data_IF_966096747373
#
_entry.id   IF_966096747373
#
_cell.length_a   1.000
_cell.length_b   1.000
_cell.length_c   1.000
_cell.angle_alpha   90.00
_cell.angle_beta   90.00
_cell.angle_gamma   90.00
#
_symmetry.space_group_name_H-M   'P 1'
#
loop_
_entity.id
_entity.type
_entity.pdbx_description
1 polymer ?
#
# COMPACT_ATOMS: atom_id res chain seq x y z
N UNK A 1 21.36 43.52 -34.71
CA UNK A 1 21.12 43.03 -32.96
C UNK A 1 19.89 42.28 -33.36
N UNK A 2 20.47 40.97 -32.78
CA UNK A 2 19.47 39.99 -32.86
C UNK A 2 18.01 40.09 -31.93
N UNK A 3 17.01 40.40 -32.49
CA UNK A 3 16.04 40.22 -31.03
C UNK A 3 15.73 38.83 -31.02
N UNK A 4 15.65 38.57 -29.50
CA UNK A 4 15.46 37.18 -29.07
C UNK A 4 13.81 36.87 -29.28
N UNK A 5 13.31 36.01 -29.79
CA UNK A 5 12.13 35.15 -29.64
C UNK A 5 11.71 34.14 -28.61
N UNK A 6 11.60 34.59 -27.45
CA UNK A 6 11.62 33.66 -26.11
C UNK A 6 10.35 32.96 -26.26
N UNK A 7 10.08 31.86 -26.72
CA UNK A 7 9.17 30.68 -26.97
C UNK A 7 8.47 30.52 -25.72
N UNK A 8 7.42 30.78 -24.91
CA UNK A 8 7.20 30.67 -23.78
C UNK A 8 6.16 29.28 -23.82
N UNK A 9 6.99 28.18 -23.36
CA UNK A 9 6.58 27.08 -23.72
C UNK A 9 5.45 26.67 -22.12
N UNK A 10 4.55 27.02 -22.64
CA UNK A 10 3.34 26.49 -21.79
C UNK A 10 3.63 24.91 -22.21
N UNK A 11 4.27 24.33 -21.13
CA UNK A 11 4.07 22.62 -20.33
C UNK A 11 2.38 23.03 -20.23
N UNK A 12 1.39 22.50 -21.04
CA UNK A 12 0.11 21.92 -20.75
C UNK A 12 0.76 20.92 -19.89
N UNK A 13 0.11 21.65 -18.51
CA UNK A 13 -0.45 20.38 -17.68
C UNK A 13 -1.14 19.12 -18.27
N UNK A 14 -0.45 17.75 -18.23
CA UNK A 14 -1.25 17.00 -18.81
C UNK A 14 -2.55 16.37 -17.63
N UNK A 15 -3.90 17.26 -18.06
CA UNK A 15 -4.72 16.64 -17.33
C UNK A 15 -5.01 15.27 -16.97
N UNK A 16 -4.59 14.28 -16.06
CA UNK A 16 -4.31 12.78 -16.09
C UNK A 16 -6.36 13.45 -15.31
N UNK A 17 -6.86 13.03 -16.34
CA UNK A 17 -8.56 12.97 -16.17
C UNK A 17 -8.62 11.25 -16.36
N UNK A 18 -8.39 10.45 -15.22
CA UNK A 18 -8.70 8.92 -15.74
C UNK A 18 -8.74 8.44 -14.04
N UNK A 19 -8.94 9.12 -12.85
CA UNK A 19 -9.54 8.23 -11.87
C UNK A 19 -10.88 8.69 -11.29
N UNK A 20 -11.91 8.15 -11.53
CA UNK A 20 -12.76 8.68 -10.73
C UNK A 20 -12.50 8.48 -9.39
N UNK A 21 -12.94 9.14 -8.20
CA UNK A 21 -12.51 8.74 -6.89
C UNK A 21 -13.15 7.55 -6.20
N UNK A 22 -12.71 6.43 -6.99
CA UNK A 22 -13.61 4.75 -6.61
C UNK A 22 -13.46 4.47 -5.14
N UNK A 23 -12.72 5.22 -4.56
CA UNK A 23 -12.99 4.73 -3.37
C UNK A 23 -13.66 5.32 -2.41
N UNK A 24 -13.81 6.95 -2.74
CA UNK A 24 -14.68 7.70 -2.04
C UNK A 24 -16.43 7.52 -2.55
N UNK A 25 -16.29 6.76 -3.30
CA UNK A 25 -17.91 6.00 -3.92
C UNK A 25 -18.15 4.80 -3.49
N UNK A 26 -17.33 4.21 -2.95
CA UNK A 26 -18.41 2.69 -1.99
C UNK A 26 -18.45 3.23 -0.76
N UNK A 27 -19.83 1.95 -0.08
CA UNK A 27 -20.45 2.76 1.10
C UNK A 27 -19.34 2.15 2.38
N UNK A 28 -18.56 1.18 2.71
CA UNK A 28 -17.83 1.18 3.49
C UNK A 28 -16.81 1.95 3.92
N UNK A 29 -16.05 2.45 2.92
CA UNK A 29 -14.61 3.48 3.12
C UNK A 29 -15.77 4.60 3.61
N UNK A 30 -16.39 5.03 2.93
CA UNK A 30 -17.58 6.66 3.26
C UNK A 30 -17.65 6.60 4.83
N UNK A 31 -17.73 4.83 5.51
CA UNK A 31 -18.56 4.95 7.08
C UNK A 31 -17.17 4.73 7.93
N UNK A 32 -16.13 4.61 7.29
CA UNK A 32 -14.76 4.22 7.90
C UNK A 32 -13.82 5.61 8.00
N UNK A 33 -13.94 6.00 6.69
CA UNK A 33 -12.33 6.77 6.47
C UNK A 33 -13.67 8.50 6.50
N UNK A 34 -13.05 9.21 7.23
CA UNK A 34 -13.01 11.10 6.63
C UNK A 34 -12.62 11.43 5.28
N UNK A 35 -13.47 12.95 4.88
CA UNK A 35 -13.23 12.90 3.88
C UNK A 35 -11.63 13.21 3.68
N UNK A 36 -10.80 13.45 3.95
CA UNK A 36 -9.67 13.82 4.06
C UNK A 36 -8.43 12.55 3.78
N UNK A 37 -8.92 11.30 4.57
CA UNK A 37 -8.43 10.08 4.43
C UNK A 37 -9.20 9.41 3.36
N UNK A 38 -10.22 9.55 2.97
CA UNK A 38 -10.48 9.13 1.61
C UNK A 38 -9.42 9.88 0.51
N UNK A 39 -9.33 11.17 0.44
CA UNK A 39 -8.38 11.25 -0.67
C UNK A 39 -6.90 10.64 -0.37
N UNK A 40 -6.51 10.95 0.56
CA UNK A 40 -5.14 10.44 0.66
C UNK A 40 -4.70 8.99 0.04
N UNK A 41 -6.46 7.99 0.99
CA UNK A 41 -6.30 6.73 0.25
C UNK A 41 -6.38 6.48 -1.29
N UNK A 42 -6.88 7.24 -1.29
CA UNK A 42 -7.36 7.29 -3.25
C UNK A 42 -5.65 7.76 -3.92
N UNK A 43 -4.73 8.80 -3.53
CA UNK A 43 -3.66 8.91 -3.74
C UNK A 43 -2.55 7.59 -3.71
N UNK A 44 -2.94 6.54 -2.27
CA UNK A 44 -2.30 5.66 -2.29
C UNK A 44 -2.46 4.70 -3.18
N UNK A 45 -3.59 4.68 -3.92
CA UNK A 45 -4.72 3.57 -4.54
C UNK A 45 -4.45 3.86 -5.80
N UNK A 46 -3.76 5.01 -6.32
CA UNK A 46 -3.58 5.55 -7.66
C UNK A 46 -1.76 5.37 -7.87
N UNK A 47 -1.40 5.52 -6.73
CA UNK A 47 0.22 5.56 -6.66
C UNK A 47 0.41 3.70 -7.04
N UNK A 48 -0.73 2.62 -6.54
CA UNK A 48 0.02 1.52 -7.02
C UNK A 48 -0.87 0.94 -8.11
N UNK A 49 -1.78 1.43 -8.39
CA UNK A 49 -2.35 1.02 -10.07
C UNK A 49 -1.59 1.31 -11.12
N UNK A 50 -1.08 3.01 -11.02
CA UNK A 50 0.14 2.96 -12.02
C UNK A 50 0.95 2.54 -12.02
N UNK A 51 1.52 1.92 -10.96
CA UNK A 51 2.84 1.16 -10.05
C UNK A 51 2.62 -0.55 -11.23
N UNK A 52 1.40 -0.88 -11.12
CA UNK A 52 1.23 -2.14 -11.92
C UNK A 52 0.15 -2.30 -13.65
N UNK A 53 0.01 -1.02 -13.35
CA UNK A 53 -1.09 -0.58 -14.71
C UNK A 53 -0.68 0.80 -16.20
N UNK A 54 -0.17 0.25 -17.07
CA UNK A 54 -0.16 1.44 -18.22
C UNK A 54 -1.21 2.07 -18.51
N UNK A 55 -1.38 3.67 -18.79
CA UNK A 55 -2.49 4.24 -18.88
C UNK A 55 -3.50 4.12 -19.83
N UNK A 56 -3.17 3.41 -20.83
CA UNK A 56 -3.75 2.67 -22.02
C UNK A 56 -4.62 1.19 -21.46
N UNK A 57 -4.53 0.49 -20.65
CA UNK A 57 -4.68 -0.66 -20.08
C UNK A 57 -5.83 -0.73 -19.88
N UNK A 58 -6.50 -1.74 -19.94
CA UNK A 58 -8.16 -2.30 -19.31
C UNK A 58 -7.39 -2.72 -17.12
N UNK A 59 -7.59 -1.95 -16.15
CA UNK A 59 -7.19 -2.37 -14.96
C UNK A 59 -7.56 -3.77 -14.49
N UNK A 60 -8.06 -4.30 -14.99
CA UNK A 60 -8.19 -5.88 -14.33
C UNK A 60 -7.65 -6.59 -14.77
N UNK A 61 -7.25 -6.28 -16.36
CA UNK A 61 -5.83 -6.99 -17.06
C UNK A 61 -4.24 -6.72 -16.27
N UNK A 62 -3.84 -5.47 -16.13
CA UNK A 62 -2.76 -5.14 -15.25
C UNK A 62 -3.07 -6.22 -14.00
N UNK A 63 -3.98 -6.17 -13.40
CA UNK A 63 -3.91 -6.79 -11.88
C UNK A 63 -3.85 -8.58 -12.35
N UNK A 64 -4.14 -9.31 -13.28
CA UNK A 64 -3.81 -10.03 -13.95
C UNK A 64 -2.67 -10.61 -14.67
N UNK A 65 -1.96 -9.61 -15.09
CA UNK A 65 -0.18 -9.60 -15.41
C UNK A 65 0.62 -9.53 -14.19
N UNK A 66 0.15 -8.32 -13.55
CA UNK A 66 0.62 -8.90 -12.32
C UNK A 66 0.30 -9.57 -11.34
N UNK A 67 -0.15 -10.85 -10.65
CA UNK A 67 -0.48 -11.28 -10.14
C UNK A 67 0.33 -12.53 -11.22
N UNK A 68 0.29 -12.68 -12.33
CA UNK A 68 1.45 -13.71 -12.81
C UNK A 68 2.95 -13.81 -12.61
N UNK A 69 3.06 -12.32 -12.92
CA UNK A 69 4.53 -11.57 -12.55
C UNK A 69 4.89 -11.95 -11.37
N UNK A 70 4.14 -12.10 -10.24
CA UNK A 70 4.43 -12.47 -8.87
C UNK A 70 4.66 -13.97 -8.26
N UNK A 71 3.70 -14.84 -9.22
CA UNK A 71 3.80 -16.13 -8.51
C UNK A 71 5.01 -16.59 -9.62
N UNK A 72 5.35 -16.05 -11.08
CA UNK A 72 6.50 -16.83 -11.61
C UNK A 72 7.73 -16.13 -10.48
N UNK A 73 7.50 -14.79 -9.89
CA UNK A 73 8.83 -14.72 -9.19
C UNK A 73 9.06 -15.71 -7.67
N UNK A 74 7.95 -16.06 -7.40
CA UNK A 74 8.18 -16.76 -6.17
C UNK A 74 8.41 -18.27 -6.38
N UNK A 75 8.43 -18.67 -7.84
CA UNK A 75 8.77 -20.27 -8.02
C UNK A 75 10.11 -19.93 -8.22
N UNK A 76 10.73 -18.86 -8.91
CA UNK A 76 12.31 -18.77 -8.61
C UNK A 76 12.59 -18.38 -7.36
N UNK A 77 11.46 -18.36 -6.31
CA UNK A 77 12.59 -18.27 -4.53
C UNK A 77 12.43 -16.88 -4.02
N UNK A 78 12.27 -15.75 -5.25
CA UNK A 78 12.40 -14.28 -5.27
C UNK A 78 11.38 -13.63 -4.80
N UNK A 79 11.32 -12.96 -3.69
CA UNK A 79 9.94 -12.06 -3.48
C UNK A 79 10.48 -10.32 -4.35
N UNK A 80 9.40 -10.08 -5.34
CA UNK A 80 9.93 -8.79 -6.03
C UNK A 80 8.82 -8.45 -6.56
N UNK A 81 8.14 -7.49 -5.79
CA UNK A 81 7.25 -6.63 -6.41
C UNK A 81 7.09 -5.63 -7.49
N UNK A 82 7.53 -5.60 -7.76
CA UNK A 82 7.74 -4.39 -8.72
C UNK A 82 7.58 -2.81 -8.87
N UNK A 83 7.55 -2.84 -6.86
CA UNK A 83 7.04 -1.75 -6.37
C UNK A 83 8.23 -0.54 -5.68
N UNK A 84 8.46 1.09 -6.82
CA UNK A 84 9.76 1.50 -6.36
C UNK A 84 9.43 1.80 -4.73
N UNK A 85 10.52 1.79 -4.31
CA UNK A 85 10.02 1.86 -2.83
C UNK A 85 10.91 3.64 -2.39
N UNK A 86 11.30 4.18 -3.25
CA UNK A 86 11.38 5.36 -3.05
C UNK A 86 10.38 6.24 -3.16
N UNK A 87 9.83 5.85 -4.30
CA UNK A 87 8.04 6.80 -4.64
C UNK A 87 7.38 6.18 -3.88
N UNK A 88 7.52 4.85 -3.08
CA UNK A 88 6.09 4.63 -2.31
C UNK A 88 6.64 5.39 -1.23
N UNK A 89 7.86 5.80 -0.56
CA UNK A 89 8.38 6.77 0.38
C UNK A 89 7.60 8.25 0.04
N UNK A 90 7.91 8.65 -1.11
CA UNK A 90 7.36 10.11 -1.47
C UNK A 90 5.88 9.97 -1.30
N UNK A 91 4.92 8.86 -2.05
CA UNK A 91 3.33 8.95 -1.68
C UNK A 91 3.03 8.94 0.24
N UNK A 92 4.17 8.22 0.52
CA UNK A 92 3.51 8.82 2.61
C UNK A 92 4.12 10.06 2.63
N UNK A 93 4.94 10.52 2.17
CA UNK A 93 4.96 11.70 2.66
C UNK A 93 4.02 12.95 2.48
N UNK A 94 3.25 12.25 1.64
CA UNK A 94 2.17 13.34 1.00
C UNK A 94 0.89 12.81 2.16
N UNK A 95 0.76 11.86 2.36
CA UNK A 95 -0.26 11.57 3.36
C UNK A 95 -0.30 12.27 4.35
N UNK A 96 -1.78 13.05 5.10
CA UNK A 96 -1.79 13.37 6.02
C UNK A 96 -0.83 12.19 6.98
N UNK A 97 -0.69 12.68 8.34
CA UNK A 97 0.02 12.24 9.53
C UNK A 97 -1.08 11.51 9.76
N UNK A 98 -2.53 11.79 10.16
CA UNK A 98 -3.62 11.23 10.72
C UNK A 98 -3.83 10.10 10.06
N UNK A 99 -4.35 9.77 8.59
CA UNK A 99 -4.24 8.65 7.19
C UNK A 99 -2.86 7.75 7.72
N UNK A 100 -1.91 8.46 7.64
CA UNK A 100 -0.91 7.31 7.97
C UNK A 100 -0.99 6.32 8.96
N UNK A 101 -1.49 7.38 10.18
CA UNK A 101 -1.68 6.31 11.48
C UNK A 101 -2.85 5.27 11.42
N UNK A 102 -3.82 6.19 10.74
CA UNK A 102 -5.28 4.93 10.33
C UNK A 102 -4.79 3.48 9.85
N UNK A 103 -3.74 3.55 8.89
CA UNK A 103 -3.39 2.09 8.17
C UNK A 103 -1.96 1.67 8.95
N UNK A 104 -1.24 1.91 9.54
CA UNK A 104 0.22 2.34 9.74
C UNK A 104 0.76 2.24 11.00
N UNK A 105 1.52 1.80 11.91
CA UNK A 105 2.31 2.31 13.13
C UNK A 105 3.89 2.30 12.66
N UNK A 106 4.58 2.58 13.19
CA UNK A 106 6.24 2.32 13.01
C UNK A 106 6.81 1.55 14.22
N UNK A 107 7.06 0.43 14.35
CA UNK A 107 7.66 -0.32 14.91
C UNK A 107 8.56 -0.71 15.30
N UNK A 108 9.72 -1.80 16.01
CA UNK A 108 10.88 -2.16 15.88
C UNK A 108 11.24 -3.95 15.46
N UNK A 109 12.04 -4.10 14.79
CA UNK A 109 12.16 -5.29 14.15
C UNK A 109 13.58 -5.74 14.55
N UNK A 110 14.18 -6.59 14.93
CA UNK A 110 15.64 -7.15 15.19
C UNK A 110 15.82 -8.92 14.77
N UNK A 111 16.86 -8.97 15.02
CA UNK A 111 17.28 -10.60 14.28
C UNK A 111 18.16 -10.96 15.59
N UNK A 112 17.77 -11.86 15.27
CA UNK A 112 18.49 -12.53 16.83
C UNK A 112 19.91 -12.65 16.70
N UNK A 113 20.49 -13.05 15.13
CA UNK A 113 21.74 -12.61 15.05
C UNK A 113 22.57 -11.75 14.98
N UNK A 114 21.65 -10.82 14.95
CA UNK A 114 22.41 -8.88 15.07
C UNK A 114 21.31 -8.33 16.08
N UNK A 115 21.00 -8.33 17.31
CA UNK A 115 20.37 -7.68 18.52
C UNK A 115 20.60 -5.91 18.68
N UNK A 116 21.25 -5.82 17.64
CA UNK A 116 21.93 -4.51 18.24
C UNK A 116 21.42 -3.52 16.47
N UNK A 117 21.26 -4.55 15.68
CA UNK A 117 20.52 -4.10 14.22
C UNK A 117 18.92 -4.08 14.70
N UNK A 118 18.23 -3.11 15.16
CA UNK A 118 17.32 -2.80 15.23
C UNK A 118 17.02 -1.94 13.88
N UNK A 119 15.77 -2.62 13.26
CA UNK A 119 15.26 -1.90 11.95
C UNK A 119 13.81 -1.26 12.43
N UNK A 120 13.98 0.26 11.49
CA UNK A 120 12.15 0.51 12.00
C UNK A 120 11.76 -0.09 10.52
N UNK A 121 10.51 -0.49 10.99
CA UNK A 121 9.73 -1.24 10.39
C UNK A 121 8.38 -1.06 9.94
N UNK A 122 7.25 -1.19 9.50
CA UNK A 122 5.77 -0.78 9.57
C UNK A 122 4.89 -2.35 10.23
N UNK A 123 3.92 -1.59 10.68
CA UNK A 123 2.87 -2.56 11.45
C UNK A 123 1.46 -1.89 11.03
N UNK A 124 0.47 -3.04 10.82
CA UNK A 124 -0.84 -2.41 10.71
C UNK A 124 -1.17 -1.75 12.02
N UNK A 125 -2.15 -0.57 11.95
CA UNK A 125 -2.40 0.09 13.46
C UNK A 125 -3.48 -1.01 13.60
N UNK A 126 -3.48 -1.79 14.80
CA UNK A 126 -4.54 -2.91 15.31
C UNK A 126 -6.00 -1.53 15.55
N UNK A 127 -5.77 -0.45 15.94
CA UNK A 127 -6.90 0.16 16.37
C UNK A 127 -7.17 0.96 15.43
N UNK A 128 -6.63 1.25 13.71
CA UNK A 128 -6.76 1.92 12.92
C UNK A 128 -8.23 2.00 12.04
N UNK A 129 -8.47 3.17 11.26
CA UNK A 129 -9.18 2.44 10.35
C UNK A 129 -9.24 1.85 9.43
N UNK A 130 -8.25 1.56 8.96
CA UNK A 130 -8.18 0.09 8.13
C UNK A 130 -8.49 -1.14 8.52
N UNK A 131 -8.33 -1.40 10.17
CA UNK A 131 -8.40 -2.65 10.20
C UNK A 131 -9.54 -2.40 10.79
N UNK A 132 -10.85 -1.23 11.06
CA UNK A 132 -11.95 -1.64 10.88
C UNK A 132 -12.86 -1.69 9.43
N UNK A 133 -11.83 -1.52 8.31
CA UNK A 133 -12.51 -1.10 7.21
C UNK A 133 -12.29 -2.99 6.50
N UNK A 134 -11.25 -3.86 6.82
CA UNK A 134 -11.10 -5.09 6.78
C UNK A 134 -12.30 -5.65 7.64
N UNK A 135 -12.20 -5.57 8.59
CA UNK A 135 -13.59 -6.15 9.28
C UNK A 135 -14.58 -5.90 9.29
N UNK A 136 -14.89 -5.15 8.22
CA UNK A 136 -16.38 -4.50 7.83
C UNK A 136 -16.50 -5.20 6.08
N UNK A 137 -15.73 -5.32 5.52
CA UNK A 137 -15.59 -5.97 4.38
C UNK A 137 -15.50 -7.20 4.21
N UNK A 138 -14.87 -7.77 4.77
CA UNK A 138 -14.52 -8.97 5.32
C UNK A 138 -15.71 -10.21 5.11
N UNK A 139 -16.93 -9.38 5.63
CA UNK A 139 -18.26 -10.41 6.04
C UNK A 139 -19.03 -10.41 4.57
N UNK A 140 -18.69 -9.88 3.78
CA UNK A 140 -18.58 -10.01 2.26
C UNK A 140 -17.72 -10.36 1.23
N UNK A 141 -16.40 -10.58 1.84
CA UNK A 141 -15.36 -11.25 0.81
C UNK A 141 -14.67 -12.31 1.85
N UNK A 142 -14.20 -13.50 0.98
CA UNK A 142 -13.34 -13.79 1.39
C UNK A 142 -11.89 -14.08 1.54
N UNK A 143 -11.44 -13.12 0.61
CA UNK A 143 -9.95 -13.00 0.31
C UNK A 143 -9.77 -11.80 1.84
N UNK A 144 -10.60 -11.00 1.60
CA UNK A 144 -10.81 -9.98 2.26
C UNK A 144 -10.96 -10.14 3.90
N UNK A 145 -11.58 -11.66 4.59
CA UNK A 145 -11.72 -11.74 5.58
C UNK A 145 -9.90 -13.06 5.66
N UNK A 146 -9.63 -13.39 5.04
CA UNK A 146 -7.71 -14.02 5.29
C UNK A 146 -6.54 -12.67 5.33
N UNK A 147 -7.23 -11.60 5.01
CA UNK A 147 -6.65 -10.55 5.09
C UNK A 147 -6.62 -9.94 6.23
N UNK A 148 -7.83 -9.56 6.75
CA UNK A 148 -8.10 -9.21 8.09
C UNK A 148 -7.87 -10.66 9.06
N UNK A 149 -8.05 -11.68 8.94
CA UNK A 149 -7.51 -12.64 10.29
C UNK A 149 -5.50 -12.77 10.14
N UNK A 150 -5.51 -12.79 9.09
CA UNK A 150 -4.12 -12.41 9.17
C UNK A 150 -3.51 -11.22 9.70
N UNK A 151 -3.91 -9.97 9.52
CA UNK A 151 -3.08 -8.76 9.87
C UNK A 151 -3.98 -8.47 11.66
N UNK A 152 -4.82 -9.35 12.06
CA UNK A 152 -5.32 -9.12 13.45
C UNK A 152 -4.28 -10.02 14.17
N UNK A 153 -3.90 -10.85 13.88
CA UNK A 153 -2.81 -12.31 14.09
C UNK A 153 -1.27 -11.64 14.15
N UNK A 154 -0.55 -11.35 13.20
CA UNK A 154 0.53 -10.92 12.90
C UNK A 154 0.85 -9.51 13.29
N UNK A 155 -0.03 -8.25 12.68
CA UNK A 155 0.33 -7.08 12.77
C UNK A 155 0.78 -7.09 11.31
N UNK A 156 0.89 -7.48 10.74
CA UNK A 156 1.26 -7.71 8.91
C UNK A 156 1.03 -8.97 7.97
N UNK A 157 0.79 -8.13 6.71
CA UNK A 157 0.41 -9.28 5.83
C UNK A 157 0.99 -10.83 6.07
N UNK A 158 0.70 -11.87 6.80
CA UNK A 158 1.23 -12.66 7.10
C UNK A 158 1.50 -13.84 5.74
N UNK A 159 1.89 -14.99 6.11
CA UNK A 159 2.39 -15.66 4.87
C UNK A 159 1.32 -16.45 3.92
N UNK A 160 0.23 -16.68 5.04
CA UNK A 160 -0.90 -16.83 4.31
C UNK A 160 -1.70 -16.00 2.95
N UNK A 161 -1.62 -14.54 3.63
CA UNK A 161 -1.83 -13.30 2.62
C UNK A 161 -0.88 -13.85 1.42
N UNK A 162 0.02 -13.79 1.25
CA UNK A 162 1.56 -13.58 0.90
C UNK A 162 0.83 -14.97 -0.38
N UNK A 163 1.01 -15.85 0.32
CA UNK A 163 0.33 -17.22 -0.85
C UNK A 163 -0.93 -17.32 -1.65
N UNK A 164 -1.87 -16.49 -0.84
CA UNK A 164 -2.82 -16.05 -1.51
C UNK A 164 -3.21 -15.54 -2.36
N UNK A 165 -2.14 -14.25 -2.46
CA UNK A 165 -2.10 -12.92 -3.32
C UNK A 165 -1.56 -13.91 -4.79
N UNK A 166 -0.41 -14.66 -4.32
CA UNK A 166 1.10 -15.46 -5.00
C UNK A 166 -0.09 -16.23 -6.05
N UNK A 167 -0.51 -17.17 -5.13
CA UNK A 167 -0.88 -18.46 -6.37
C UNK A 167 -2.52 -18.77 -5.96
N UNK A 168 -3.59 -18.15 -5.58
CA UNK A 168 -4.90 -18.08 -5.57
C UNK A 168 -5.41 -16.71 -5.78
N UNK A 169 -4.71 -16.43 -6.64
CA UNK A 169 -5.42 -14.95 -7.00
C UNK A 169 -6.13 -14.82 -8.07
N UNK A 170 -6.93 -15.99 -8.32
CA UNK A 170 -7.77 -16.27 -9.74
C UNK A 170 -9.17 -16.31 -9.25
N UNK A 171 -9.21 -16.21 -7.63
CA UNK A 171 -10.39 -16.22 -6.92
C UNK A 171 -10.81 -14.09 -6.39
N UNK A 172 -9.99 -14.41 -6.95
CA UNK A 172 -10.30 -12.52 -6.48
C UNK A 172 -11.39 -11.92 -7.34
N UNK A 173 -12.61 -10.61 -6.73
CA UNK A 173 -13.60 -10.41 -7.32
C UNK A 173 -12.55 -8.97 -7.64
N UNK A 174 -11.22 -9.06 -8.46
CA UNK A 174 -10.85 -7.56 -8.96
C UNK A 174 -11.68 -6.42 -9.79
N UNK A 175 -12.98 -7.00 -9.85
CA UNK A 175 -13.51 -5.49 -10.30
C UNK A 175 -14.25 -4.75 -8.78
N UNK A 176 -14.12 -5.83 -7.66
CA UNK A 176 -14.59 -5.29 -6.45
C UNK A 176 -13.49 -4.23 -6.04
N UNK A 177 -13.59 -2.57 -5.96
CA UNK A 177 -12.85 -1.34 -5.34
C UNK A 177 -12.00 -1.84 -4.01
N UNK A 178 -13.23 -2.94 -2.85
CA UNK A 178 -12.48 -2.80 -1.84
C UNK A 178 -11.23 -3.92 -1.86
N UNK A 179 -11.35 -4.99 -3.08
CA UNK A 179 -10.56 -6.05 -2.94
C UNK A 179 -8.93 -5.73 -3.76
N UNK A 180 -9.51 -4.70 -4.85
CA UNK A 180 -8.06 -4.08 -5.28
C UNK A 180 -7.67 -3.31 -4.11
N UNK A 181 -8.20 -2.60 -3.27
CA UNK A 181 -7.46 -1.61 -2.41
C UNK A 181 -6.63 -2.23 -1.16
N UNK A 182 -7.31 -3.58 -1.27
CA UNK A 182 -6.73 -4.06 -0.27
C UNK A 182 -5.67 -5.43 -0.35
N UNK A 183 -5.74 -5.50 -1.50
CA UNK A 183 -4.22 -6.16 -2.32
C UNK A 183 -3.49 -4.64 -2.71
N UNK A 184 -3.43 -3.67 -2.92
CA UNK A 184 -2.63 -2.45 -2.82
C UNK A 184 -2.13 -2.07 -1.57
N UNK A 185 -2.93 -2.02 -0.34
CA UNK A 185 -2.46 -2.11 1.02
C UNK A 185 -1.44 -2.93 1.19
N UNK A 186 -1.54 -4.15 1.34
CA UNK A 186 -1.12 -5.57 1.70
C UNK A 186 0.60 -4.95 0.86
N UNK A 187 0.30 -5.31 -0.82
CA UNK A 187 1.44 -5.24 -1.44
C UNK A 187 2.30 -4.18 -0.96
N UNK A 188 1.69 -2.95 -0.77
CA UNK A 188 2.90 -1.86 -0.31
C UNK A 188 3.38 -1.87 1.29
N UNK A 189 2.90 -2.62 2.16
CA UNK A 189 2.90 -2.96 3.33
C UNK A 189 4.39 -4.15 3.32
N UNK A 190 4.35 -5.14 2.36
CA UNK A 190 5.12 -5.75 2.06
C UNK A 190 6.54 -5.65 1.71
N UNK A 191 6.21 -4.43 0.82
CA UNK A 191 7.49 -3.92 0.01
C UNK A 191 8.25 -3.14 0.79
N UNK A 192 7.53 -2.36 1.91
CA UNK A 192 8.20 -1.64 2.85
C UNK A 192 8.57 -2.50 4.30
N UNK A 193 8.14 -3.15 4.30
CA UNK A 193 8.63 -4.33 5.48
C UNK A 193 9.99 -5.36 4.65
N UNK A 194 10.09 -5.48 3.31
CA UNK A 194 11.06 -5.75 2.37
C UNK A 194 12.52 -4.94 2.30
N UNK A 195 11.90 -3.92 1.75
CA UNK A 195 13.16 -2.46 1.03
C UNK A 195 13.50 -2.06 2.36
N UNK A 196 12.86 -1.32 3.32
CA UNK A 196 12.99 -0.66 4.09
C UNK A 196 14.14 -1.28 5.25
N UNK A 197 15.11 -0.09 5.20
CA UNK A 197 16.43 -0.40 5.72
C UNK A 197 16.57 0.47 7.01
N UNK A 198 16.32 1.59 7.43
CA UNK A 198 16.15 2.09 8.24
C UNK A 198 16.63 1.59 9.23
N UNK A 199 17.70 2.18 10.30
CA UNK A 199 18.25 1.44 11.58
C UNK A 199 17.41 2.55 12.31
N UNK A 200 17.00 2.17 13.43
CA UNK A 200 16.58 2.90 14.84
C UNK A 200 18.02 3.17 15.70
N UNK A 201 18.18 4.62 15.57
CA UNK A 201 19.29 4.88 16.70
C UNK A 201 19.36 4.42 18.26
N UNK A 202 20.13 4.08 18.85
CA UNK A 202 19.88 3.60 20.34
C UNK A 202 19.25 4.88 21.24
N UNK A 203 19.84 5.86 20.62
CA UNK A 203 18.75 6.99 21.70
C UNK A 203 17.65 7.35 21.83
N UNK A 204 17.03 7.10 20.39
CA UNK A 204 15.64 7.18 19.91
C UNK A 204 14.89 6.11 20.78
N UNK A 205 15.11 5.16 21.11
CA UNK A 205 14.49 4.13 21.20
C UNK A 205 13.29 4.73 22.55
N UNK A 206 14.07 5.41 23.85
CA UNK A 206 14.03 5.68 24.80
C UNK A 206 12.18 6.69 24.59
N UNK A 207 12.30 7.55 22.91
CA UNK A 207 11.16 8.20 22.63
C UNK A 207 9.86 7.11 21.41
N UNK A 208 9.90 6.02 21.53
CA UNK A 208 8.85 5.08 20.82
C UNK A 208 8.21 4.92 22.00
N UNK A 209 8.81 4.35 22.68
CA UNK A 209 8.10 3.49 24.10
C UNK A 209 7.30 4.60 25.00
N UNK A 210 7.48 6.18 24.35
CA UNK A 210 6.30 7.60 25.26
C UNK A 210 5.33 7.53 24.44
N UNK A 211 4.49 7.04 24.20
CA UNK A 211 3.49 7.22 22.94
C UNK A 211 2.43 5.72 22.77
N UNK A 212 2.45 5.39 24.10
CA UNK A 212 1.41 4.30 24.49
C UNK A 212 1.08 5.11 25.72
#
# INVERSE_FOLDING_TARGET
>A
MKNLLLVFLFIGSANITYCQNQIANDRIFRRTFSKTELEDLQLLFDFFNQTICDSNEVLEDCYQAYFIRLNEAAEDGVMYLHIPFEEQQEVYKKLSDSTFREIWVFGEAWFQETPDHILRTIYFNANGDFMRFLKKASRKDAFINVCYESAKLTGMPGATVVAEIYRNNNTFDIEDVKVKFVIAVMNLTLNDQYKRKEMIRPDDRSKIKSKE
#
